data_IF_565334269600
#
_entry.id   IF_565334269600
#
_cell.length_a   1.000
_cell.length_b   1.000
_cell.length_c   1.000
_cell.angle_alpha   90.00
_cell.angle_beta   90.00
_cell.angle_gamma   90.00
#
_symmetry.space_group_name_H-M   'P 1'
#
loop_
_entity.id
_entity.type
_entity.pdbx_description
1 polymer ?
#
# COMPACT_ATOMS: atom_id res chain seq x y z
N UNK A 1 -12.40 10.83 7.32
CA UNK A 1 -11.38 10.59 5.96
C UNK A 1 -11.13 9.23 5.29
N UNK A 2 -10.43 8.38 6.12
CA UNK A 2 -9.90 7.46 5.55
C UNK A 2 -11.42 6.63 4.98
N UNK A 3 -12.66 6.44 5.39
CA UNK A 3 -13.28 5.80 4.78
C UNK A 3 -14.04 6.48 3.15
N UNK A 4 -13.54 7.63 3.42
CA UNK A 4 -14.20 8.33 2.36
C UNK A 4 -13.05 8.09 1.11
N UNK A 5 -11.60 7.67 1.36
CA UNK A 5 -11.30 7.26 0.71
C UNK A 5 -10.99 5.41 0.04
N UNK A 6 -11.50 4.84 0.59
CA UNK A 6 -12.12 3.37 0.48
C UNK A 6 -12.32 3.35 -0.94
N UNK A 7 -13.66 3.87 -1.43
CA UNK A 7 -13.98 3.67 -2.93
C UNK A 7 -13.32 4.24 -4.17
N UNK A 8 -12.58 4.88 -3.84
CA UNK A 8 -11.30 5.35 -4.41
C UNK A 8 -10.18 4.33 -4.88
N UNK A 9 -9.79 3.53 -3.29
CA UNK A 9 -9.03 2.75 -3.49
C UNK A 9 -9.25 0.95 -4.05
N UNK A 10 -10.79 0.95 -3.53
CA UNK A 10 -11.40 -0.25 -4.62
C UNK A 10 -11.63 0.07 -5.99
N UNK A 11 -12.02 1.14 -6.90
CA UNK A 11 -12.33 1.28 -7.86
C UNK A 11 -10.70 1.53 -8.79
N UNK A 12 -9.78 2.37 -7.97
CA UNK A 12 -8.96 2.44 -8.92
C UNK A 12 -7.85 0.57 -9.43
N UNK A 13 -7.96 -0.08 -8.91
CA UNK A 13 -7.02 -1.61 -9.18
C UNK A 13 -8.34 -1.88 -9.99
N UNK A 14 -9.28 -1.96 -9.71
CA UNK A 14 -10.42 -2.38 -10.79
C UNK A 14 -10.78 -1.62 -12.37
N UNK A 15 -10.17 -0.13 -12.41
CA UNK A 15 -10.79 0.31 -13.68
C UNK A 15 -9.56 -0.38 -14.31
N UNK A 16 -7.91 -0.22 -13.84
CA UNK A 16 -6.96 -0.69 -14.62
C UNK A 16 -6.64 -1.78 -15.04
N UNK A 17 -7.60 -3.16 -14.06
CA UNK A 17 -7.66 -4.50 -14.60
C UNK A 17 -8.52 -4.42 -15.40
N UNK A 18 -9.80 -3.63 -15.57
CA UNK A 18 -10.77 -4.20 -16.35
C UNK A 18 -10.13 -3.08 -17.48
N UNK A 19 -9.26 -2.28 -18.00
CA UNK A 19 -8.64 -1.74 -18.96
C UNK A 19 -7.59 -2.71 -19.48
N UNK A 20 -7.35 -3.29 -19.36
CA UNK A 20 -6.07 -4.39 -19.34
C UNK A 20 -6.67 -5.98 -20.11
N UNK A 21 -6.81 -6.25 -20.89
CA UNK A 21 -7.59 -6.98 -21.61
C UNK A 21 -6.56 -8.46 -21.77
N UNK A 22 -5.06 -8.07 -21.74
CA UNK A 22 -3.97 -9.46 -22.47
C UNK A 22 -4.06 -9.61 -20.61
N UNK A 23 -3.35 -11.06 -20.82
CA UNK A 23 -3.21 -11.82 -19.65
C UNK A 23 -1.71 -10.86 -18.78
N UNK A 24 -0.66 -10.68 -19.79
CA UNK A 24 0.44 -9.63 -18.99
C UNK A 24 0.02 -8.49 -18.79
N UNK A 25 -0.98 -7.84 -19.85
CA UNK A 25 -0.73 -6.61 -19.07
C UNK A 25 -1.91 -6.72 -17.96
N UNK A 26 -2.85 -6.97 -18.08
CA UNK A 26 -3.68 -7.27 -16.15
C UNK A 26 -3.09 -7.31 -15.50
N UNK A 27 -1.92 -8.31 -15.57
CA UNK A 27 -1.15 -8.68 -14.48
C UNK A 27 -0.32 -7.26 -13.82
N UNK A 28 0.37 -6.71 -14.96
CA UNK A 28 1.02 -5.73 -14.88
C UNK A 28 0.10 -4.23 -14.35
N UNK A 29 -1.40 -4.45 -14.78
CA UNK A 29 -2.26 -3.20 -14.14
C UNK A 29 -2.21 -3.39 -12.91
N UNK A 30 -2.93 -4.63 -12.37
CA UNK A 30 -3.08 -5.19 -11.00
C UNK A 30 -1.62 -4.89 -10.11
N UNK A 31 -0.59 -5.01 -10.40
CA UNK A 31 0.95 -4.96 -9.79
C UNK A 31 1.19 -3.24 -10.05
N UNK A 32 0.02 -2.81 -10.85
CA UNK A 32 1.06 -1.09 -11.06
C UNK A 32 0.14 -0.26 -9.81
N UNK A 33 -1.56 -0.57 -10.32
CA UNK A 33 -2.70 0.32 -9.50
C UNK A 33 -2.56 -0.83 -7.96
N UNK A 34 -2.12 -2.08 -7.12
CA UNK A 34 -2.38 -2.10 -6.20
C UNK A 34 -0.93 -1.09 -5.56
N UNK A 35 0.20 -0.82 -6.38
CA UNK A 35 1.01 -0.79 -5.56
C UNK A 35 1.04 0.93 -4.67
N UNK A 36 0.49 1.94 -6.02
CA UNK A 36 -0.15 2.95 -6.08
C UNK A 36 -1.06 3.42 -5.05
N UNK A 37 -2.17 2.72 -4.58
CA UNK A 37 -3.12 2.58 -3.93
C UNK A 37 -2.70 2.31 -2.79
N UNK A 38 -1.81 1.51 -2.42
CA UNK A 38 -0.85 1.18 -0.95
C UNK A 38 -0.47 2.14 -0.46
N UNK A 39 0.52 3.11 -1.70
CA UNK A 39 1.22 4.19 -1.32
C UNK A 39 0.51 5.22 -0.58
N UNK A 40 -0.54 5.52 -1.26
CA UNK A 40 -1.55 6.50 -1.14
C UNK A 40 -2.34 6.58 0.14
N UNK A 41 -2.94 5.15 -0.24
CA UNK A 41 -3.75 4.95 1.11
C UNK A 41 -2.54 4.97 2.67
N UNK A 42 -1.70 4.66 2.91
CA UNK A 42 -0.85 4.04 4.19
C UNK A 42 -0.06 5.36 4.16
N UNK A 43 0.29 6.02 2.84
CA UNK A 43 1.41 7.77 3.64
C UNK A 43 0.24 8.58 4.11
N UNK A 44 -0.89 8.77 3.45
CA UNK A 44 -2.15 9.37 3.59
C UNK A 44 -2.13 9.95 5.27
N UNK A 45 -1.92 8.17 5.94
CA UNK A 45 -2.52 8.30 7.68
C UNK A 45 -1.55 8.68 8.52
N UNK A 46 -0.29 8.82 7.48
CA UNK A 46 0.63 9.65 8.49
C UNK A 46 0.84 10.76 8.20
N UNK A 47 0.29 11.32 7.52
CA UNK A 47 0.46 12.50 7.03
C UNK A 47 0.22 13.44 8.76
N UNK A 48 0.99 14.87 8.87
CA UNK A 48 0.80 15.84 10.12
C UNK A 48 -0.72 16.52 9.89
N UNK A 49 -1.41 16.49 9.13
CA UNK A 49 -2.99 17.32 9.10
C UNK A 49 -3.80 16.02 9.24
N UNK A 50 -3.81 14.68 8.72
CA UNK A 50 -4.54 13.69 9.31
C UNK A 50 -4.06 13.28 11.04
N UNK A 51 -3.10 13.32 11.49
CA UNK A 51 -2.33 13.54 12.69
C UNK A 51 -3.56 14.63 13.66
N UNK A 52 -3.46 15.69 13.53
CA UNK A 52 -3.61 16.85 14.33
C UNK A 52 -5.62 16.36 13.96
N UNK A 53 -6.43 15.93 12.95
CA UNK A 53 -7.56 15.80 12.26
C UNK A 53 -8.05 14.73 13.55
N UNK A 54 -6.96 13.35 13.79
CA UNK A 54 -7.35 12.76 14.42
C UNK A 54 -7.57 12.67 16.00
N UNK A 55 -6.59 13.91 16.77
CA UNK A 55 -6.25 14.26 17.83
C UNK A 55 -7.43 15.02 18.52
N UNK A 56 -8.11 15.60 17.62
CA UNK A 56 -9.32 16.30 17.88
C UNK A 56 -10.39 15.21 18.01
N UNK A 57 -10.61 14.48 17.35
CA UNK A 57 -11.98 12.99 17.60
C UNK A 57 -11.87 12.30 18.90
N UNK A 58 -10.95 12.11 19.68
CA UNK A 58 -10.28 11.09 20.25
C UNK A 58 -10.20 10.94 21.71
N UNK A 59 -10.90 11.77 22.13
CA UNK A 59 -10.73 11.91 23.72
C UNK A 59 -10.68 10.98 24.38
N UNK A 60 -9.90 10.72 25.13
CA UNK A 60 -9.78 9.31 26.01
C UNK A 60 -9.10 7.77 25.45
N UNK A 61 -8.92 7.91 23.95
CA UNK A 61 -8.08 6.64 23.52
C UNK A 61 -6.50 6.52 23.53
N UNK A 62 -6.13 5.41 24.04
CA UNK A 62 -5.03 5.64 23.75
C UNK A 62 -4.58 5.68 22.24
N UNK A 63 -3.53 6.52 22.25
CA UNK A 63 -2.93 6.74 21.25
C UNK A 63 -2.20 5.63 20.05
N UNK A 64 -1.34 4.34 20.35
CA UNK A 64 -1.10 3.53 20.20
C UNK A 64 -2.29 2.52 19.65
N UNK A 65 -3.47 2.81 20.55
CA UNK A 65 -4.72 1.93 19.34
C UNK A 65 -5.30 2.77 18.58
N UNK A 66 -5.31 3.76 18.36
CA UNK A 66 -5.58 5.11 17.35
C UNK A 66 -4.75 4.62 16.26
N UNK A 67 -3.39 4.49 16.43
CA UNK A 67 -2.48 4.41 14.67
C UNK A 67 -2.48 2.72 14.53
N UNK A 68 -2.23 1.79 15.52
CA UNK A 68 -2.73 0.39 15.08
C UNK A 68 -3.91 -0.11 14.66
N UNK A 69 -4.73 0.75 14.92
CA UNK A 69 -6.23 0.31 15.16
C UNK A 69 -6.61 0.56 13.21
N UNK A 70 -6.07 2.01 13.03
CA UNK A 70 -6.44 2.74 11.93
C UNK A 70 -5.12 1.94 10.38
N UNK A 71 -4.19 1.62 10.72
CA UNK A 71 -3.10 0.84 10.06
C UNK A 71 -3.18 -0.27 9.63
N UNK A 72 -3.95 -1.40 10.77
CA UNK A 72 -4.52 -2.50 10.40
C UNK A 72 -5.64 -2.66 9.73
N UNK A 73 -6.79 -1.48 9.69
CA UNK A 73 -7.66 -1.61 8.88
C UNK A 73 -7.68 -1.35 7.64
N UNK A 74 -6.43 0.10 7.36
CA UNK A 74 -6.41 0.20 5.75
C UNK A 74 -5.16 -1.43 5.47
N UNK A 75 -4.68 -1.99 5.90
CA UNK A 75 -3.63 -3.58 5.14
C UNK A 75 -5.34 -4.31 5.14
N UNK A 76 -6.19 -4.02 5.91
CA UNK A 76 -7.55 -5.48 5.85
C UNK A 76 -8.05 -4.82 4.55
N UNK A 77 -8.59 -3.30 4.46
CA UNK A 77 -8.80 -2.54 3.48
C UNK A 77 -8.31 -3.14 1.66
N UNK A 78 -6.99 -3.26 2.01
CA UNK A 78 -5.92 -3.28 0.33
C UNK A 78 -6.07 -4.79 0.43
N UNK A 79 -6.15 -5.95 1.77
CA UNK A 79 -5.92 -7.25 1.56
C UNK A 79 -7.64 -7.92 0.58
N UNK A 80 -8.56 -6.68 1.05
CA UNK A 80 -10.25 -6.87 0.09
C UNK A 80 -10.21 -6.29 -0.82
N UNK A 81 -9.27 -5.27 -1.17
CA UNK A 81 -9.55 -4.61 -2.12
C UNK A 81 -8.31 -5.77 -3.40
N UNK A 82 -7.26 -6.10 -2.95
CA UNK A 82 -6.85 -6.87 -3.83
C UNK A 82 -7.79 -8.29 -4.41
N UNK A 83 -8.28 -8.52 -3.23
CA UNK A 83 -9.69 -10.17 -3.49
C UNK A 83 -10.24 -9.83 -4.41
N UNK A 84 -11.21 -8.67 -4.43
CA UNK A 84 -12.28 -7.99 -5.54
C UNK A 84 -11.39 -8.09 -6.71
N UNK A 85 -10.22 -7.14 -6.52
CA UNK A 85 -9.72 -6.70 -8.23
C UNK A 85 -9.95 -8.22 -8.98
N UNK A 86 -8.86 -9.29 -8.27
CA UNK A 86 -8.69 -10.39 -8.45
C UNK A 86 -10.42 -11.30 -9.34
N UNK A 87 -10.79 -11.49 -8.33
CA UNK A 87 -12.14 -12.11 -8.33
C UNK A 87 -12.74 -11.63 -10.11
N UNK A 88 -13.05 -10.23 -9.98
CA UNK A 88 -13.74 -9.50 -11.34
C UNK A 88 -12.72 -9.87 -12.34
N UNK A 89 -11.42 -10.47 -12.22
CA UNK A 89 -10.38 -9.98 -13.53
C UNK A 89 -10.91 -12.08 -14.08
N UNK A 90 -11.17 -12.43 -13.10
CA UNK A 90 -11.54 -14.00 -13.21
C UNK A 90 -12.58 -14.32 -13.71
N UNK A 91 -13.60 -12.91 -13.39
CA UNK A 91 -14.65 -12.77 -13.75
C UNK A 91 -14.83 -12.49 -15.47
N UNK A 92 -13.78 -11.85 -16.16
CA UNK A 92 -13.48 -11.26 -17.46
C UNK A 92 -12.76 -12.88 -18.25
N UNK A 93 -12.71 -13.62 -17.34
CA UNK A 93 -11.60 -14.95 -18.21
C UNK A 93 -10.26 -15.54 -17.54
N UNK A 94 -9.91 -14.24 -16.84
CA UNK A 94 -8.12 -14.26 -16.43
C UNK A 94 -7.78 -15.46 -15.66
N UNK A 95 -7.30 -16.61 -15.58
CA UNK A 95 -6.89 -17.65 -14.62
C UNK A 95 -5.87 -17.34 -13.83
N UNK A 96 -5.15 -16.66 -13.02
CA UNK A 96 -4.36 -16.00 -12.43
C UNK A 96 -4.93 -15.72 -11.03
N UNK A 97 -6.13 -15.53 -10.57
CA UNK A 97 -7.06 -14.55 -9.52
C UNK A 97 -6.22 -14.73 -8.51
N UNK A 98 -6.22 -15.83 -7.63
CA UNK A 98 -5.38 -15.84 -6.51
C UNK A 98 -3.99 -15.18 -6.24
N UNK A 99 -3.19 -15.78 -7.83
CA UNK A 99 -1.91 -15.20 -7.95
C UNK A 99 -1.95 -13.05 -7.70
N UNK A 100 -3.03 -13.23 -8.59
CA UNK A 100 -3.03 -11.29 -8.73
C UNK A 100 -3.46 -10.97 -7.59
N UNK A 101 -4.45 -11.23 -6.58
CA UNK A 101 -5.11 -10.83 -5.36
C UNK A 101 -3.58 -11.14 -4.18
N UNK A 102 -2.55 -11.73 -4.13
CA UNK A 102 -1.69 -12.10 -3.51
C UNK A 102 -0.27 -10.86 -4.13
N UNK A 103 -0.33 -10.92 -5.05
CA UNK A 103 0.68 -10.10 -5.83
C UNK A 103 0.25 -8.83 -5.58
N UNK A 104 -1.25 -8.14 -5.69
CA UNK A 104 -1.50 -6.91 -5.61
C UNK A 104 -1.15 -6.41 -4.23
N UNK A 105 -1.67 -7.41 -3.39
CA UNK A 105 -1.35 -7.09 -1.97
C UNK A 105 -0.25 -6.66 -1.87
N UNK A 106 0.72 -7.92 -1.82
CA UNK A 106 2.32 -7.47 -1.36
C UNK A 106 2.86 -6.56 -1.67
N UNK A 107 2.41 -6.15 -3.14
CA UNK A 107 3.00 -4.50 -3.79
C UNK A 107 2.31 -3.21 -2.79
N UNK A 108 0.80 -3.51 -2.08
CA UNK A 108 0.05 -2.60 -2.06
C UNK A 108 0.90 -2.37 -0.78
N UNK A 109 0.83 -3.61 -0.34
CA UNK A 109 2.04 -3.66 1.06
C UNK A 109 2.83 -3.11 1.32
N UNK A 110 3.85 -3.43 0.60
CA UNK A 110 5.59 -3.00 0.63
C UNK A 110 5.53 -1.40 0.06
N UNK A 111 5.12 -1.07 -1.17
CA UNK A 111 5.27 0.48 -1.29
C UNK A 111 4.47 1.31 -0.40
N UNK A 112 3.39 1.19 -0.20
CA UNK A 112 2.74 1.73 1.20
C UNK A 112 3.20 1.43 2.17
N UNK A 113 3.69 0.46 3.02
CA UNK A 113 4.45 0.87 3.63
C UNK A 113 5.99 1.49 3.69
N UNK A 114 6.73 1.17 2.41
CA UNK A 114 8.20 2.10 2.18
C UNK A 114 6.93 3.82 2.51
N UNK A 115 5.93 4.30 1.88
CA UNK A 115 5.39 5.10 1.64
C UNK A 115 5.46 6.03 2.85
N UNK A 116 4.65 5.40 3.77
CA UNK A 116 4.33 5.33 5.55
C UNK A 116 5.72 5.34 6.15
N UNK A 117 6.40 5.16 5.97
CA UNK A 117 7.72 5.14 6.99
C UNK A 117 8.33 6.46 6.51
N UNK A 118 8.55 6.88 5.36
CA UNK A 118 8.94 7.97 4.73
C UNK A 118 8.08 9.66 5.24
N UNK A 119 6.84 9.64 4.92
CA UNK A 119 5.95 10.31 5.65
C UNK A 119 6.09 10.33 7.04
N UNK A 120 5.86 9.32 7.90
CA UNK A 120 6.36 9.10 9.24
C UNK A 120 7.46 9.87 10.00
N UNK A 121 8.55 9.56 8.97
CA UNK A 121 10.09 9.91 9.31
C UNK A 121 10.40 11.59 8.74
N UNK A 122 9.95 11.72 7.96
CA UNK A 122 10.07 13.07 7.24
C UNK A 122 8.90 14.16 7.40
N UNK A 123 7.98 14.02 8.15
CA UNK A 123 6.21 14.36 7.60
C UNK A 123 5.99 15.25 6.33
N UNK A 124 6.67 15.18 5.43
CA UNK A 124 6.27 15.31 3.97
C UNK A 124 5.99 13.69 2.66
N UNK A 125 4.65 14.40 2.43
CA UNK A 125 4.34 13.90 1.14
C UNK A 125 4.73 13.62 0.52
N UNK A 126 5.59 14.49 -0.04
CA UNK A 126 6.37 14.64 -1.34
C UNK A 126 7.55 13.94 -1.20
N UNK A 127 8.54 13.38 -0.20
CA UNK A 127 9.79 12.89 -0.26
C UNK A 127 8.98 11.56 0.06
N UNK A 128 7.86 11.01 0.85
CA UNK A 128 7.19 9.60 0.36
C UNK A 128 6.88 9.29 -1.06
N UNK A 129 6.06 10.51 -1.95
CA UNK A 129 5.92 10.24 -3.07
C UNK A 129 7.04 10.46 -4.33
N UNK A 130 8.32 10.72 -3.99
CA UNK A 130 9.29 10.87 -4.10
C UNK A 130 10.18 9.22 -4.22
N UNK A 131 10.40 8.91 -3.27
CA UNK A 131 10.72 7.07 -3.01
C UNK A 131 9.50 6.48 -3.78
N UNK A 132 8.52 6.35 -3.88
CA UNK A 132 7.50 5.52 -4.84
C UNK A 132 7.65 6.02 -5.92
N UNK A 133 8.06 6.74 -6.42
CA UNK A 133 8.25 7.26 -8.12
C UNK A 133 9.93 6.75 -8.21
N UNK A 134 10.95 6.99 -7.27
CA UNK A 134 11.94 6.58 -7.79
C UNK A 134 12.03 4.81 -7.85
N UNK A 135 11.36 3.92 -6.51
CA UNK A 135 11.38 2.89 -7.16
C UNK A 135 10.31 2.50 -8.15
N UNK A 136 9.37 2.72 -8.29
CA UNK A 136 8.99 2.85 -9.69
C UNK A 136 9.65 2.86 -11.16
N UNK A 137 10.70 4.06 -10.90
CA UNK A 137 11.37 3.74 -11.87
C UNK A 137 12.63 2.78 -12.15
N UNK A 138 13.05 2.64 -10.92
CA UNK A 138 14.23 1.32 -11.09
C UNK A 138 13.54 0.15 -11.40
N UNK A 139 12.69 0.02 -11.18
CA UNK A 139 11.58 -1.36 -11.44
C UNK A 139 11.49 -1.34 -12.75
N UNK A 140 11.29 -0.53 -13.72
CA UNK A 140 10.61 -0.89 -15.06
C UNK A 140 11.58 -0.77 -15.48
N UNK A 141 12.71 0.26 -15.18
CA UNK A 141 14.12 0.11 -15.48
C UNK A 141 14.95 -1.18 -15.68
N UNK A 142 14.66 -2.12 -14.78
CA UNK A 142 15.03 -3.41 -14.53
C UNK A 142 16.17 -3.34 -13.53
N UNK A 143 16.12 -2.27 -13.14
CA UNK A 143 17.68 -2.25 -12.11
C UNK A 143 17.60 -2.59 -10.48
N UNK A 144 16.52 -3.21 -10.16
CA UNK A 144 16.04 -3.74 -9.33
C UNK A 144 16.30 -5.04 -9.14
N UNK A 145 16.84 -5.89 -8.25
CA UNK A 145 17.01 -7.03 -8.00
C UNK A 145 15.66 -7.96 -7.88
N UNK A 146 15.63 -9.32 -8.12
CA UNK A 146 15.12 -10.20 -8.53
C UNK A 146 13.89 -10.04 -7.21
N UNK A 147 14.26 -10.01 -5.99
CA UNK A 147 13.92 -10.19 -4.77
C UNK A 147 12.71 -8.88 -4.39
N UNK A 148 13.32 -7.34 -5.02
CA UNK A 148 12.61 -6.47 -4.90
C UNK A 148 11.41 -5.72 -5.77
N UNK A 149 11.65 -6.97 -7.22
CA UNK A 149 10.83 -6.53 -8.07
C UNK A 149 9.30 -6.15 -7.63
N UNK A 150 8.64 -5.55 -8.15
CA UNK A 150 6.93 -5.27 -8.24
C UNK A 150 6.51 -6.01 -8.70
N UNK A 151 7.28 -5.89 -10.59
CA UNK A 151 5.92 -6.69 -11.22
C UNK A 151 6.67 -7.95 -11.69
N UNK A 152 6.75 -8.58 -10.51
CA UNK A 152 7.08 -9.90 -10.77
C UNK A 152 6.37 -11.50 -11.55
N UNK A 153 4.71 -10.73 -11.03
CA UNK A 153 4.02 -11.19 -11.68
C UNK A 153 3.84 -11.16 -13.22
N UNK A 154 3.92 -10.32 -13.83
CA UNK A 154 4.24 -9.50 -15.04
C UNK A 154 5.28 -10.48 -15.69
N UNK A 155 6.09 -10.83 -15.05
CA UNK A 155 7.82 -10.86 -15.54
C UNK A 155 7.51 -12.74 -15.51
N UNK A 156 6.82 -12.95 -15.11
CA UNK A 156 6.21 -14.43 -14.67
C UNK A 156 7.53 -15.42 -13.47
N UNK A 157 8.17 -14.06 -12.41
CA UNK A 157 8.38 -14.34 -11.02
C UNK A 157 7.08 -14.63 -10.22
N UNK A 158 7.61 -15.82 -9.87
CA UNK A 158 6.32 -16.00 -8.38
C UNK A 158 7.23 -16.14 -6.95
N UNK A 159 8.38 -16.12 -6.75
CA UNK A 159 8.96 -16.04 -5.35
C UNK A 159 9.66 -14.40 -4.26
N UNK A 160 9.05 -13.79 -4.72
CA UNK A 160 9.50 -12.53 -3.92
C UNK A 160 8.27 -11.70 -3.13
N UNK A 161 7.08 -12.08 -3.77
CA UNK A 161 5.96 -11.69 -2.96
C UNK A 161 5.72 -11.82 -1.79
N UNK A 162 6.20 -12.83 -0.72
CA UNK A 162 6.04 -13.25 0.82
C UNK A 162 7.13 -11.90 1.23
N UNK A 163 8.36 -11.62 0.92
CA UNK A 163 9.03 -11.14 1.27
C UNK A 163 9.11 -9.91 0.97
N UNK A 164 7.95 -9.17 0.11
CA UNK A 164 7.65 -7.48 -0.16
C UNK A 164 6.39 -7.34 0.91
N UNK A 165 5.63 -8.77 1.11
CA UNK A 165 4.69 -8.54 2.46
C UNK A 165 5.02 -8.10 3.37
N UNK A 166 6.35 -8.99 4.17
CA UNK A 166 6.78 -9.22 5.30
C UNK A 166 7.44 -7.53 5.85
N UNK A 167 8.20 -7.40 4.49
CA UNK A 167 8.81 -6.00 4.15
C UNK A 167 8.23 -5.06 4.74
N UNK A 168 7.09 -4.53 4.04
CA UNK A 168 6.02 -4.17 4.03
C UNK A 168 5.09 -3.74 5.29
N UNK A 169 5.16 -4.92 5.53
CA UNK A 169 4.27 -4.29 7.16
C UNK A 169 5.10 -4.06 8.06
N UNK A 170 6.51 -4.93 7.97
CA UNK A 170 7.54 -4.03 8.92
C UNK A 170 7.83 -2.54 8.71
N UNK A 171 7.61 -2.03 7.77
CA UNK A 171 7.87 -0.60 7.65
C UNK A 171 6.82 0.03 8.19
N UNK A 172 5.49 -0.52 7.44
CA UNK A 172 4.50 0.07 8.59
C UNK A 172 4.60 -0.40 10.09
N UNK A 173 4.43 -0.94 10.69
CA UNK A 173 5.02 -1.30 12.00
C UNK A 173 5.94 -0.20 12.62
N UNK A 174 7.05 0.09 12.01
CA UNK A 174 8.05 0.81 12.18
C UNK A 174 7.51 2.56 12.18
N UNK A 175 6.75 2.54 10.96
CA UNK A 175 6.17 3.91 10.64
C UNK A 175 5.06 4.82 11.94
N UNK A 176 4.63 3.38 12.57
CA UNK A 176 3.67 3.82 13.83
C UNK A 176 4.46 4.02 14.82
N UNK A 177 5.37 3.22 15.33
CA UNK A 177 6.45 3.47 16.71
C UNK A 177 6.90 4.81 16.32
N UNK A 178 7.43 5.46 15.19
CA UNK A 178 7.82 6.73 14.94
C UNK A 178 6.94 7.44 15.46
N UNK A 179 5.71 7.37 15.29
CA UNK A 179 4.45 8.30 15.50
C UNK A 179 4.45 8.36 16.67
N UNK A 180 4.08 7.31 17.51
CA UNK A 180 4.02 6.65 19.23
C UNK A 180 5.16 7.93 19.60
N UNK A 181 6.15 7.41 19.57
CA UNK A 181 7.56 8.37 19.82
C UNK A 181 7.50 9.74 20.03
N UNK A 182 7.02 9.77 18.53
CA UNK A 182 7.01 11.55 17.98
C UNK A 182 5.49 12.30 19.19
N UNK A 183 4.46 11.70 19.23
CA UNK A 183 3.21 12.35 20.06
C UNK A 183 3.80 11.71 21.49
N UNK A 184 4.07 11.02 22.05
CA UNK A 184 4.78 11.16 23.61
C UNK A 184 5.81 12.39 24.18
N UNK A 185 6.45 12.73 22.97
CA UNK A 185 7.30 13.99 23.63
C UNK A 185 6.82 15.09 23.42
N UNK A 186 5.36 15.38 22.94
CA UNK A 186 4.53 16.39 22.85
C UNK A 186 4.03 16.85 23.92
N UNK A 187 3.82 16.13 24.93
CA UNK A 187 3.18 15.80 26.45
C UNK A 187 3.59 16.04 27.44
N UNK A 188 5.08 16.10 27.34
CA UNK A 188 5.98 16.04 28.16
C UNK A 188 6.32 17.46 28.70
#
# INVERSE_FOLDING_TARGET
MALAALPFFLAAPLICALAALGGREAALAVETSSALAGAAALCALFLPECARRADSGAHGAPLWALWGVRAAWLVVALWVSSWITALLLEATGCSFAPRAAWAGFANAAFLGGAAALAAAASGSAFLAAALCALWFALDVCGLLPPALTLFALARGLSGNKLFLCLAGLAFTALAVSIRLRADSSRQT
#
